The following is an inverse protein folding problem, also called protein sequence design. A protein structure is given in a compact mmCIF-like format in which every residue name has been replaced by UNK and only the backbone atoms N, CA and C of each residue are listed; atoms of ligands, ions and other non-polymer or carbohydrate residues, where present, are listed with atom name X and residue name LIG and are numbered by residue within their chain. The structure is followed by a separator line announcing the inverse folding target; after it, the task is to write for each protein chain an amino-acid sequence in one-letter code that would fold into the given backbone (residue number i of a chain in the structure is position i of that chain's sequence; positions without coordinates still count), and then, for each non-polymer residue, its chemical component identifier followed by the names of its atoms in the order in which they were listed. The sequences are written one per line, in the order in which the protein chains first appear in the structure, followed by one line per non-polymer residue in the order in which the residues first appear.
data_IF_837374401403
#
_entry.id   IF_837374401403
#
_cell.length_a   1.000
_cell.length_b   1.000
_cell.length_c   1.000
_cell.angle_alpha   90.00
_cell.angle_beta   90.00
_cell.angle_gamma   90.00
#
_symmetry.space_group_name_H-M   'P 1'
#
loop_
_entity.id
_entity.type
_entity.pdbx_description
1 polymer ?
#
# COMPACT_ATOMS: atom_id res chain seq x y z
N UNK A 1 -0.76 52.69 -32.84
CA UNK A 1 -0.02 51.11 -34.07
C UNK A 1 1.63 51.49 -33.45
N UNK A 2 1.88 50.54 -33.12
CA UNK A 2 2.01 49.26 -34.46
C UNK A 2 1.76 47.70 -33.65
N UNK A 3 1.37 46.92 -34.13
CA UNK A 3 1.16 45.54 -33.58
C UNK A 3 2.52 44.35 -33.63
N UNK A 4 1.85 43.51 -33.11
CA UNK A 4 2.70 42.49 -32.19
C UNK A 4 3.66 41.20 -32.68
N UNK A 5 4.54 40.51 -31.73
CA UNK A 5 5.17 39.05 -32.25
C UNK A 5 5.33 38.29 -31.14
N UNK A 6 4.16 37.33 -31.12
CA UNK A 6 4.05 35.86 -30.94
C UNK A 6 5.59 34.99 -31.35
N UNK A 7 6.76 34.82 -30.77
CA UNK A 7 7.38 33.71 -31.10
C UNK A 7 7.55 32.36 -29.86
N UNK A 8 7.25 31.62 -30.61
CA UNK A 8 7.70 29.83 -30.23
C UNK A 8 9.23 29.27 -30.18
N UNK A 9 9.47 28.37 -30.18
CA UNK A 9 9.94 28.03 -29.27
C UNK A 9 11.50 27.50 -30.41
N UNK A 10 13.03 26.92 -29.73
CA UNK A 10 13.99 26.53 -30.44
C UNK A 10 14.44 25.34 -29.28
N UNK A 11 14.40 24.36 -29.60
CA UNK A 11 14.74 23.08 -29.35
C UNK A 11 16.39 23.58 -29.64
N UNK A 12 17.52 23.05 -29.13
CA UNK A 12 18.91 22.80 -29.08
C UNK A 12 19.51 23.21 -27.08
N UNK A 13 20.07 21.91 -26.86
CA UNK A 13 21.17 21.03 -27.46
C UNK A 13 21.79 19.94 -26.33
N UNK A 14 21.32 18.70 -26.75
CA UNK A 14 22.17 17.71 -25.00
C UNK A 14 23.42 18.05 -25.34
N UNK A 15 24.02 18.61 -24.02
CA UNK A 15 25.53 18.18 -23.90
C UNK A 15 25.87 17.58 -22.64
N UNK A 16 25.88 16.38 -22.67
CA UNK A 16 26.49 15.73 -21.64
C UNK A 16 28.29 15.87 -21.16
N UNK A 17 28.75 16.32 -20.56
CA UNK A 17 30.07 15.95 -19.67
C UNK A 17 30.76 16.94 -18.29
N UNK A 18 30.13 15.61 -17.19
CA UNK A 18 31.17 15.27 -16.55
C UNK A 18 32.38 16.41 -16.37
N UNK A 19 32.70 16.75 -15.16
CA UNK A 19 34.44 16.48 -14.36
C UNK A 19 34.12 17.03 -12.87
N UNK A 20 34.46 16.79 -12.23
CA UNK A 20 34.34 17.01 -10.55
C UNK A 20 35.37 17.79 -10.70
N UNK A 21 35.24 18.48 -9.36
CA UNK A 21 36.57 19.37 -8.63
C UNK A 21 37.08 21.04 -9.51
N UNK A 22 36.84 22.04 -9.13
CA UNK A 22 37.30 22.98 -8.45
C UNK A 22 37.33 24.22 -8.19
N UNK A 23 36.61 24.81 -7.71
CA UNK A 23 36.62 26.44 -7.00
C UNK A 23 36.23 26.97 -8.03
N UNK A 24 34.90 28.11 -7.64
CA UNK A 24 34.47 29.30 -8.14
C UNK A 24 33.42 29.64 -7.46
N UNK A 25 33.32 30.94 -6.45
CA UNK A 25 32.85 31.94 -5.79
C UNK A 25 31.53 32.65 -7.08
N UNK A 26 29.98 32.01 -7.45
CA UNK A 26 29.15 32.92 -7.41
C UNK A 26 27.95 32.29 -6.68
N UNK A 27 27.55 33.82 -5.98
CA UNK A 27 26.52 33.85 -5.09
C UNK A 27 25.00 33.04 -6.38
N UNK A 28 24.26 32.31 -6.17
CA UNK A 28 23.09 32.29 -6.28
C UNK A 28 22.37 31.89 -5.36
N UNK A 29 21.16 32.54 -4.93
CA UNK A 29 20.18 31.82 -4.45
C UNK A 29 20.07 30.04 -4.32
N UNK A 30 20.75 29.64 -3.59
CA UNK A 30 20.39 28.46 -3.41
C UNK A 30 19.52 27.77 -3.15
N UNK A 31 17.89 27.88 -3.67
CA UNK A 31 16.75 27.23 -3.14
C UNK A 31 17.21 25.89 -2.75
N UNK A 32 17.32 25.74 -1.71
CA UNK A 32 17.41 24.35 -0.89
C UNK A 32 16.55 23.59 -1.38
N UNK A 33 16.79 22.75 -2.38
CA UNK A 33 16.29 21.51 -2.57
C UNK A 33 16.79 20.10 -1.44
N UNK A 34 15.75 20.58 -0.41
CA UNK A 34 15.52 20.20 0.96
C UNK A 34 15.60 18.61 0.27
N UNK A 35 16.80 17.95 0.10
CA UNK A 35 16.84 16.56 0.32
C UNK A 35 16.56 15.87 0.74
N UNK A 36 15.53 15.50 1.69
CA UNK A 36 14.81 15.01 2.77
C UNK A 36 15.62 13.53 2.71
N UNK A 37 16.78 12.91 2.84
CA UNK A 37 17.36 12.37 3.78
C UNK A 37 16.45 11.21 4.50
N UNK A 38 15.93 10.05 4.04
CA UNK A 38 15.03 9.49 4.32
C UNK A 38 15.76 8.72 5.72
N UNK A 39 15.37 9.35 7.45
CA UNK A 39 15.84 9.23 8.29
C UNK A 39 15.82 7.87 8.76
N UNK A 40 17.07 7.33 8.64
CA UNK A 40 17.10 5.39 8.39
C UNK A 40 16.34 5.11 9.70
N UNK A 41 16.15 6.05 11.23
CA UNK A 41 15.95 5.87 11.88
C UNK A 41 14.44 5.77 12.55
N UNK A 42 13.60 6.60 11.52
CA UNK A 42 12.11 6.42 11.14
C UNK A 42 11.17 5.59 11.18
N UNK A 43 10.45 5.30 12.42
CA UNK A 43 9.74 3.99 13.14
C UNK A 43 8.56 3.64 11.84
N UNK A 44 8.58 2.79 12.00
CA UNK A 44 7.23 2.43 11.11
C UNK A 44 5.71 2.70 11.31
N UNK A 45 5.44 3.20 10.62
CA UNK A 45 3.65 3.61 11.15
C UNK A 45 2.87 2.38 10.68
N UNK A 46 2.17 2.08 12.17
CA UNK A 46 1.05 1.01 12.13
C UNK A 46 -0.48 1.94 11.70
N UNK A 47 -1.25 1.12 11.07
CA UNK A 47 -2.32 1.42 10.26
C UNK A 47 -3.50 0.48 10.46
N UNK A 48 -4.59 0.84 11.43
CA UNK A 48 -5.82 -0.33 11.91
C UNK A 48 -6.68 0.03 10.35
N UNK A 49 -6.93 -1.90 9.77
CA UNK A 49 -8.11 -1.82 8.46
C UNK A 49 -9.81 -2.34 9.74
N UNK A 50 -9.22 -2.20 10.82
CA UNK A 50 -10.88 -2.53 11.65
C UNK A 50 -10.96 -4.16 11.60
N UNK A 51 -12.11 -4.58 11.65
CA UNK A 51 -12.60 -5.91 11.32
C UNK A 51 -13.46 -6.03 9.98
N UNK A 52 -12.95 -7.15 9.41
CA UNK A 52 -13.35 -7.64 8.30
C UNK A 52 -14.19 -9.13 8.30
N UNK A 53 -15.27 -9.34 7.97
CA UNK A 53 -16.43 -10.11 8.06
C UNK A 53 -17.03 -10.37 6.61
N UNK A 54 -16.69 -11.93 6.73
CA UNK A 54 -16.62 -12.62 5.42
C UNK A 54 -17.15 -13.24 5.18
N UNK A 55 -18.70 -13.75 4.56
CA UNK A 55 -19.36 -15.37 4.63
C UNK A 55 -18.09 -16.43 3.81
N UNK A 56 -18.42 -17.54 4.22
CA UNK A 56 -17.90 -19.03 3.39
C UNK A 56 -18.90 -19.67 3.06
N UNK A 57 -18.98 -19.65 1.80
CA UNK A 57 -20.10 -20.48 0.97
C UNK A 57 -19.53 -21.45 0.81
N UNK A 58 -20.35 -22.42 0.91
CA UNK A 58 -20.41 -24.25 0.24
C UNK A 58 -21.90 -24.58 -0.02
N UNK A 59 -21.63 -25.13 -1.08
CA UNK A 59 -23.40 -25.67 -1.94
C UNK A 59 -24.15 -24.52 -2.02
N UNK A 60 -24.04 -22.92 -2.38
CA UNK A 60 -24.82 -22.49 -2.50
C UNK A 60 -26.10 -21.93 -1.55
N UNK A 61 -25.28 -22.03 -0.11
CA UNK A 61 -25.55 -21.76 1.16
C UNK A 61 -24.30 -20.92 2.49
N UNK A 62 -24.32 -19.93 2.72
CA UNK A 62 -23.59 -19.79 3.72
C UNK A 62 -23.17 -20.71 4.72
N UNK A 63 -22.15 -21.09 4.99
CA UNK A 63 -22.11 -22.40 5.93
C UNK A 63 -21.18 -21.68 7.76
N UNK A 64 -20.29 -20.75 7.26
CA UNK A 64 -19.98 -20.11 8.06
C UNK A 64 -19.70 -18.21 7.90
N UNK A 65 -18.90 -17.67 9.14
CA UNK A 65 -18.15 -16.29 8.57
C UNK A 65 -16.45 -16.41 9.26
N UNK A 66 -16.11 -15.79 8.41
CA UNK A 66 -14.66 -15.41 8.64
C UNK A 66 -14.96 -13.69 9.37
N UNK A 67 -14.25 -13.53 10.93
CA UNK A 67 -13.70 -12.26 11.05
C UNK A 67 -12.33 -12.31 11.35
N UNK A 68 -11.84 -10.93 10.86
CA UNK A 68 -10.59 -11.15 10.95
C UNK A 68 -10.03 -9.66 11.00
N UNK A 69 -9.25 -9.28 11.97
CA UNK A 69 -8.50 -8.29 12.21
C UNK A 69 -7.14 -7.99 11.50
N UNK A 70 -7.20 -6.69 11.52
CA UNK A 70 -5.50 -6.80 10.87
C UNK A 70 -5.20 -4.96 11.03
N UNK A 71 -4.08 -5.23 11.26
CA UNK A 71 -2.95 -4.14 11.22
C UNK A 71 -2.30 -4.12 9.79
N UNK A 72 -1.96 -2.73 9.17
CA UNK A 72 -0.49 -3.32 8.52
C UNK A 72 0.68 -2.11 8.46
N UNK A 73 1.56 -2.35 8.79
CA UNK A 73 2.91 -2.22 9.11
C UNK A 73 3.47 -1.07 7.62
N UNK A 74 3.32 0.25 7.89
CA UNK A 74 4.07 1.17 6.61
C UNK A 74 5.15 1.47 7.17
N UNK A 75 5.59 1.71 5.81
CA UNK A 75 7.51 2.34 5.41
C UNK A 75 7.40 3.92 6.42
N UNK A 76 8.27 4.19 6.60
CA UNK A 76 8.35 5.42 7.58
C UNK A 76 8.13 6.81 6.79
N UNK A 77 7.12 7.82 6.98
CA UNK A 77 6.96 8.59 6.47
C UNK A 77 5.36 8.66 5.58
N UNK A 78 4.86 7.66 5.20
CA UNK A 78 3.21 7.27 5.18
C UNK A 78 3.04 7.70 5.66
N UNK A 79 1.33 8.26 5.45
CA UNK A 79 0.30 8.60 5.75
C UNK A 79 -0.82 6.94 5.80
N UNK A 80 -1.14 6.15 6.98
CA UNK A 80 -2.29 5.26 6.67
C UNK A 80 -3.61 5.73 5.98
N UNK A 81 -3.83 7.13 6.05
CA UNK A 81 -5.47 7.29 5.45
C UNK A 81 -5.51 7.60 4.44
N UNK A 82 -4.26 7.57 3.72
CA UNK A 82 -4.28 7.72 2.02
C UNK A 82 -4.32 6.01 1.51
N UNK A 83 -3.29 5.05 2.66
CA UNK A 83 -2.90 3.72 1.90
C UNK A 83 -4.27 3.07 2.55
N UNK A 84 -4.77 2.90 4.18
CA UNK A 84 -5.60 2.40 4.06
C UNK A 84 -6.96 1.66 3.31
N UNK A 85 -7.55 2.86 2.77
CA UNK A 85 -8.44 2.33 2.19
C UNK A 85 -8.61 1.46 0.73
N UNK A 86 -8.01 1.88 0.15
CA UNK A 86 -7.57 1.16 -1.29
C UNK A 86 -7.21 -0.19 -0.79
N UNK A 87 -6.07 -0.15 0.36
CA UNK A 87 -5.94 -1.68 0.71
C UNK A 87 -6.91 -2.68 1.54
N UNK A 88 -7.65 -2.10 2.19
CA UNK A 88 -8.75 -2.63 3.07
C UNK A 88 -9.86 -3.02 1.53
N UNK A 89 -10.35 -2.29 0.72
CA UNK A 89 -11.03 -2.48 -0.49
C UNK A 89 -10.45 -3.80 -1.14
N UNK A 90 -9.55 -4.09 -1.46
CA UNK A 90 -8.65 -4.95 -2.37
C UNK A 90 -8.75 -6.39 -1.68
N UNK A 91 -8.36 -5.99 0.23
CA UNK A 91 -8.45 -7.56 0.94
C UNK A 91 -9.54 -7.55 0.86
N UNK A 92 -10.51 -7.00 1.10
CA UNK A 92 -11.69 -7.52 1.48
C UNK A 92 -12.48 -8.24 0.17
N UNK A 93 -12.33 -7.45 -1.03
CA UNK A 93 -12.34 -8.51 -2.35
C UNK A 93 -11.84 -9.48 -2.34
N UNK A 94 -10.74 -9.66 -2.24
CA UNK A 94 -9.92 -11.32 -1.83
C UNK A 94 -10.03 -12.16 -1.17
N UNK A 95 -10.65 -11.50 0.15
CA UNK A 95 -11.62 -12.80 1.13
C UNK A 95 -12.77 -12.92 0.87
N UNK A 96 -13.28 -11.80 0.40
CA UNK A 96 -15.19 -11.99 -0.14
C UNK A 96 -15.12 -13.78 -1.72
N UNK A 97 -14.02 -13.26 -2.45
CA UNK A 97 -13.87 -14.38 -3.86
C UNK A 97 -13.43 -15.83 -2.66
N UNK A 98 -12.41 -15.50 -1.81
CA UNK A 98 -11.94 -16.46 -1.51
C UNK A 98 -13.28 -17.41 -0.62
N UNK A 99 -13.58 -16.79 -0.03
CA UNK A 99 -14.84 -16.91 0.76
C UNK A 99 -16.33 -17.46 -0.01
N UNK A 100 -16.20 -17.64 -1.02
CA UNK A 100 -17.40 -17.66 -2.33
C UNK A 100 -16.88 -19.25 -2.47
N UNK A 101 -15.59 -19.28 -2.71
CA UNK A 101 -14.75 -20.28 -3.05
C UNK A 101 -14.57 -21.70 -2.08
N UNK A 102 -15.34 -21.24 -0.91
CA UNK A 102 -15.19 -22.46 0.37
C UNK A 102 -13.76 -22.08 1.08
N UNK A 103 -12.76 -21.60 0.19
CA UNK A 103 -10.96 -22.22 0.92
C UNK A 103 -11.00 -20.93 1.95
N UNK A 104 -11.80 -20.53 2.54
CA UNK A 104 -11.76 -20.10 4.22
C UNK A 104 -12.10 -20.71 5.00
N UNK A 105 -12.16 -21.99 4.87
CA UNK A 105 -12.98 -22.99 5.61
C UNK A 105 -11.57 -23.63 6.88
N UNK A 106 -11.70 -23.74 7.92
CA UNK A 106 -10.52 -23.48 9.30
C UNK A 106 -9.96 -24.72 8.94
N UNK A 107 -10.04 -25.73 8.48
CA UNK A 107 -9.34 -26.92 7.79
C UNK A 107 -8.32 -26.55 6.63
N UNK A 108 -8.69 -25.40 5.83
CA UNK A 108 -7.97 -24.64 4.89
C UNK A 108 -6.95 -23.71 5.00
N UNK A 109 -7.08 -22.94 6.19
CA UNK A 109 -6.00 -21.49 6.15
C UNK A 109 -5.13 -22.60 6.91
N UNK A 110 -4.11 -21.81 6.51
CA UNK A 110 -2.70 -22.13 7.27
C UNK A 110 -2.43 -20.42 7.54
N UNK A 111 -2.35 -20.02 8.72
CA UNK A 111 -2.12 -18.82 9.67
C UNK A 111 -0.74 -18.11 8.41
N UNK A 112 0.06 -18.68 8.04
CA UNK A 112 1.32 -18.32 7.78
C UNK A 112 1.33 -17.70 6.55
N UNK A 113 0.90 -19.03 5.66
CA UNK A 113 0.25 -18.67 3.96
C UNK A 113 -0.77 -17.56 3.90
N UNK A 114 -1.73 -17.97 5.22
CA UNK A 114 -2.81 -16.43 4.82
C UNK A 114 -2.59 -15.03 5.59
N UNK A 115 -1.24 -14.68 5.88
CA UNK A 115 -0.76 -13.74 6.63
C UNK A 115 0.10 -13.56 5.37
N UNK A 116 0.75 -14.40 5.25
CA UNK A 116 2.08 -13.69 3.39
C UNK A 116 0.68 -13.50 2.31
N UNK A 117 -0.32 -13.95 1.82
CA UNK A 117 -1.29 -13.91 0.90
C UNK A 117 -1.91 -12.08 1.12
N UNK A 118 -2.31 -12.03 2.25
CA UNK A 118 -2.78 -10.92 2.66
C UNK A 118 -1.57 -9.91 2.43
N UNK A 119 -0.32 -9.68 2.90
CA UNK A 119 0.95 -9.23 2.71
C UNK A 119 0.63 -8.33 0.85
N UNK A 120 1.00 -9.96 0.63
CA UNK A 120 1.55 -10.06 -1.09
C UNK A 120 -0.10 -8.74 -1.65
N UNK A 121 -1.03 -9.22 -0.98
CA UNK A 121 -2.43 -8.54 -1.98
C UNK A 121 -2.44 -7.14 -1.71
N UNK A 122 -2.00 -6.48 -0.03
CA UNK A 122 -1.58 -5.22 0.47
C UNK A 122 -0.62 -4.41 -0.60
N UNK A 123 0.79 -5.06 -0.84
CA UNK A 123 1.50 -4.66 -1.95
C UNK A 123 1.56 -4.43 -3.24
N UNK A 124 0.13 -5.35 -3.49
CA UNK A 124 -0.37 -4.97 -4.96
C UNK A 124 -1.02 -3.81 -5.15
N UNK A 125 -1.58 -3.21 -4.05
CA UNK A 125 -2.05 -1.94 -4.38
C UNK A 125 -0.91 -0.98 -3.94
N UNK A 126 -0.19 -0.79 -2.47
CA UNK A 126 0.25 -0.09 -1.68
C UNK A 126 1.70 0.17 -2.21
N UNK A 127 2.42 -0.91 -2.76
CA UNK A 127 3.84 -1.29 -3.94
C UNK A 127 4.77 -1.34 -2.14
N UNK A 128 5.60 -0.77 -1.99
CA UNK A 128 7.01 -0.81 -1.12
C UNK A 128 6.22 -0.03 0.09
N UNK A 129 5.30 0.74 0.43
CA UNK A 129 4.77 1.58 1.11
C UNK A 129 4.43 0.50 2.49
N UNK A 130 3.69 -0.47 1.69
CA UNK A 130 3.17 -1.77 3.14
C UNK A 130 4.52 -2.92 3.39
N UNK A 131 5.07 -2.90 4.54
CA UNK A 131 6.33 -3.59 5.20
C UNK A 131 5.77 -4.71 5.12
N UNK A 132 4.41 -4.68 6.36
CA UNK A 132 3.97 -5.98 7.06
C UNK A 132 2.43 -5.82 6.71
N UNK A 133 2.06 -7.20 7.27
CA UNK A 133 0.68 -7.42 8.15
C UNK A 133 0.77 -8.15 9.20
N UNK A 134 -0.17 -7.56 10.29
CA UNK A 134 -0.36 -8.01 11.82
C UNK A 134 -1.72 -8.65 11.46
N UNK A 135 -1.63 -10.18 11.79
CA UNK A 135 -2.70 -10.66 11.92
C UNK A 135 -3.45 -10.33 13.51
N UNK A 136 -3.85 -9.50 13.94
CA UNK A 136 -4.60 -9.57 14.99
C UNK A 136 -5.42 -10.40 15.66
N UNK A 137 -6.61 -10.50 15.46
CA UNK A 137 -7.87 -11.92 15.41
C UNK A 137 -8.00 -12.60 14.31
N UNK A 138 -8.23 -13.46 14.20
CA UNK A 138 -8.66 -14.40 13.68
C UNK A 138 -10.11 -15.10 14.42
N UNK A 139 -11.24 -15.21 13.97
CA UNK A 139 -12.75 -16.06 14.05
C UNK A 139 -13.20 -16.71 13.05
N UNK A 140 -13.84 -17.55 13.09
CA UNK A 140 -14.41 -18.42 12.37
C UNK A 140 -15.80 -19.04 13.47
N UNK A 141 -16.89 -18.54 12.52
CA UNK A 141 -18.12 -18.45 13.20
C UNK A 141 -18.63 -19.49 12.39
N UNK A 142 -19.57 -21.11 12.82
CA UNK A 142 -20.02 -21.55 12.19
C UNK A 142 -21.07 -21.44 12.23
N UNK A 143 -22.37 -21.48 10.84
CA UNK A 143 -23.65 -21.27 11.17
C UNK A 143 -24.56 -22.69 11.32
N UNK A 144 -24.62 -22.87 12.50
CA UNK A 144 -25.31 -24.22 13.00
C UNK A 144 -26.85 -23.87 13.62
N UNK A 145 -27.83 -24.41 13.14
CA UNK A 145 -28.95 -24.31 13.69
C UNK A 145 -28.92 -25.28 14.85
N UNK A 146 -29.46 -24.85 15.97
CA UNK A 146 -29.59 -25.22 17.16
C UNK A 146 -31.01 -26.03 17.05
#
# INVERSE_FOLDING_TARGET
MPLPKLALPALAGLSLFVAGAAGGYLTAPSEKVAVTVADADAKPAMGDLGTLIVPIWQHGKVVAFLATELRLELAPGNSPDTILPPVRDRLLSSLYEQGAKGQLAPSGIQPARFKADLLRLAQEVAGPKVTGVELVRLVHQENRRA
#
